data_IF_185486323716
#
_entry.id   IF_185486323716
#
_cell.length_a   1.000
_cell.length_b   1.000
_cell.length_c   1.000
_cell.angle_alpha   90.00
_cell.angle_beta   90.00
_cell.angle_gamma   90.00
#
_symmetry.space_group_name_H-M   'P 1'
#
loop_
_entity.id
_entity.type
_entity.pdbx_description
1 polymer ?
#
# COMPACT_ATOMS: atom_id res chain seq x y z
N UNK A 1 -16.71 -21.28 23.17
CA UNK A 1 -15.69 -20.67 22.40
C UNK A 1 -16.66 -19.05 23.58
N UNK A 2 -16.37 -18.23 24.39
CA UNK A 2 -17.46 -17.51 24.08
C UNK A 2 -17.99 -16.42 22.87
N UNK A 3 -18.98 -16.20 22.72
CA UNK A 3 -20.09 -15.35 21.45
C UNK A 3 -19.28 -14.16 22.27
N UNK A 4 -19.04 -12.72 21.26
CA UNK A 4 -19.33 -11.63 21.71
C UNK A 4 -20.13 -10.36 20.78
N UNK A 5 -21.22 -10.00 21.12
CA UNK A 5 -21.47 -9.05 20.33
C UNK A 5 -20.57 -7.92 19.63
N UNK A 6 -20.10 -7.42 18.85
CA UNK A 6 -19.17 -6.54 18.20
C UNK A 6 -20.24 -5.38 17.88
N UNK A 7 -20.35 -4.23 18.38
CA UNK A 7 -21.05 -2.84 18.12
C UNK A 7 -20.16 -2.60 17.34
N UNK A 8 -20.36 -1.52 16.37
CA UNK A 8 -19.48 -0.44 15.73
C UNK A 8 -19.46 0.73 16.24
N UNK A 9 -18.10 0.85 16.13
CA UNK A 9 -17.42 2.12 16.55
C UNK A 9 -17.09 3.03 15.75
N UNK A 10 -16.82 3.81 15.69
CA UNK A 10 -16.43 5.06 14.48
C UNK A 10 -15.41 6.38 15.02
N UNK A 11 -15.01 6.48 14.62
CA UNK A 11 -13.98 7.77 14.85
C UNK A 11 -13.35 8.46 13.70
N UNK A 12 -14.30 9.51 13.76
CA UNK A 12 -14.25 10.30 12.38
C UNK A 12 -14.84 9.24 10.87
N UNK A 13 -13.91 8.88 10.36
CA UNK A 13 -13.66 8.13 9.12
C UNK A 13 -13.10 6.71 9.46
N UNK A 14 -12.57 6.57 10.86
CA UNK A 14 -11.83 5.47 11.20
C UNK A 14 -12.63 4.06 11.55
N UNK A 15 -13.28 3.70 11.05
CA UNK A 15 -13.80 1.80 12.02
C UNK A 15 -12.96 1.65 13.08
N UNK A 16 -13.15 1.40 14.13
CA UNK A 16 -12.69 1.06 15.65
C UNK A 16 -12.39 -0.62 15.65
N UNK A 17 -13.60 -0.99 15.30
CA UNK A 17 -14.27 -2.17 15.86
C UNK A 17 -14.40 -2.40 14.35
N UNK A 18 -13.42 -4.17 13.80
CA UNK A 18 -14.01 -4.85 13.48
C UNK A 18 -14.33 -6.28 13.56
N UNK A 19 -15.11 -7.04 12.58
CA UNK A 19 -15.70 -8.20 12.63
C UNK A 19 -15.06 -9.14 12.04
N UNK A 20 -14.34 -10.01 13.18
CA UNK A 20 -13.27 -10.74 12.81
C UNK A 20 -13.72 -11.91 11.53
N UNK A 21 -15.46 -12.49 11.76
CA UNK A 21 -15.39 -13.56 10.64
C UNK A 21 -16.17 -12.67 8.99
N UNK A 22 -16.51 -11.08 9.15
CA UNK A 22 -16.72 -10.34 8.11
C UNK A 22 -15.16 -10.31 7.45
N UNK A 23 -13.97 -9.58 8.22
CA UNK A 23 -12.72 -9.98 7.76
C UNK A 23 -12.42 -11.04 6.72
N UNK A 24 -12.90 -12.37 7.91
CA UNK A 24 -12.30 -13.47 7.48
C UNK A 24 -12.87 -13.65 5.68
N UNK A 25 -14.41 -13.71 5.86
CA UNK A 25 -15.07 -13.70 4.67
C UNK A 25 -14.49 -12.81 3.27
N UNK A 26 -14.20 -11.59 4.03
CA UNK A 26 -13.75 -10.45 2.90
C UNK A 26 -12.58 -11.49 2.04
N UNK A 27 -11.53 -11.82 2.95
CA UNK A 27 -10.37 -12.74 2.50
C UNK A 27 -10.82 -13.63 1.42
N UNK A 28 -11.38 -14.98 1.90
CA UNK A 28 -11.83 -15.67 0.89
C UNK A 28 -12.22 -15.14 -0.26
N UNK A 29 -13.28 -14.32 -0.28
CA UNK A 29 -13.83 -14.14 -1.65
C UNK A 29 -12.92 -13.19 -2.14
N UNK A 30 -11.77 -12.21 -1.98
CA UNK A 30 -10.66 -11.81 -2.99
C UNK A 30 -9.63 -13.14 -3.55
N UNK A 31 -9.64 -14.14 -2.56
CA UNK A 31 -8.77 -15.18 -2.95
C UNK A 31 -9.71 -16.02 -3.88
N UNK A 32 -10.41 -16.26 -3.94
CA UNK A 32 -11.64 -16.52 -4.72
C UNK A 32 -11.48 -16.19 -5.97
N UNK A 33 -11.55 -14.70 -6.12
CA UNK A 33 -11.08 -14.00 -7.37
C UNK A 33 -10.23 -14.07 -7.62
N UNK A 34 -8.94 -13.96 -7.21
CA UNK A 34 -8.04 -14.01 -7.74
C UNK A 34 -7.78 -15.15 -8.42
N UNK A 35 -8.09 -16.47 -7.63
CA UNK A 35 -8.14 -17.72 -8.27
C UNK A 35 -8.63 -18.04 -9.73
N UNK A 36 -9.63 -17.05 -9.58
CA UNK A 36 -10.50 -17.66 -10.74
C UNK A 36 -9.80 -16.61 -11.86
N UNK A 37 -8.74 -16.11 -11.75
CA UNK A 37 -8.55 -15.40 -12.96
C UNK A 37 -7.12 -16.59 -13.11
N UNK A 38 -6.73 -17.38 -13.22
CA UNK A 38 -6.17 -18.74 -13.80
C UNK A 38 -4.66 -17.77 -13.96
N UNK A 39 -4.10 -16.96 -13.02
CA UNK A 39 -2.70 -16.51 -13.66
C UNK A 39 -1.66 -17.46 -13.09
N UNK A 40 0.03 -17.34 -13.81
CA UNK A 40 0.68 -18.22 -14.08
C UNK A 40 1.04 -18.53 -12.57
N UNK A 41 0.82 -19.51 -11.88
CA UNK A 41 1.25 -20.17 -10.20
C UNK A 41 2.65 -20.59 -10.85
N UNK A 42 3.75 -20.76 -9.97
CA UNK A 42 4.64 -21.41 -9.46
C UNK A 42 5.92 -20.97 -10.24
N UNK A 43 7.01 -21.45 -10.23
CA UNK A 43 8.34 -20.70 -10.07
C UNK A 43 8.91 -20.61 -11.66
N UNK A 44 7.82 -21.18 -12.56
CA UNK A 44 7.77 -20.60 -14.05
C UNK A 44 7.55 -19.04 -14.40
N UNK A 45 7.48 -18.13 -12.95
CA UNK A 45 7.10 -16.78 -13.54
C UNK A 45 8.19 -15.94 -12.64
N UNK A 46 9.53 -16.86 -12.35
CA UNK A 46 10.56 -16.46 -11.44
C UNK A 46 10.22 -15.47 -10.22
N UNK A 47 9.13 -15.47 -9.93
CA UNK A 47 8.19 -15.16 -8.69
C UNK A 47 8.23 -15.71 -7.18
N UNK A 48 9.23 -16.35 -6.70
CA UNK A 48 9.91 -17.26 -5.44
C UNK A 48 9.00 -16.48 -4.22
N UNK A 49 9.38 -15.46 -3.69
CA UNK A 49 9.81 -14.22 -2.30
C UNK A 49 9.44 -12.93 -2.44
N UNK A 50 8.38 -12.41 -2.14
CA UNK A 50 8.07 -11.35 -1.77
C UNK A 50 7.79 -10.67 -0.57
N UNK A 51 8.36 -8.88 -0.34
CA UNK A 51 8.07 -8.64 0.51
C UNK A 51 7.32 -7.83 0.44
N UNK A 52 6.05 -7.55 1.55
CA UNK A 52 5.21 -6.09 1.12
C UNK A 52 5.00 -5.65 2.17
N UNK A 53 5.85 -4.25 2.25
CA UNK A 53 5.38 -3.51 3.58
C UNK A 53 4.18 -2.41 3.69
N UNK A 54 3.61 -2.56 4.62
CA UNK A 54 2.36 -1.68 4.63
C UNK A 54 1.24 -2.95 3.69
N UNK A 55 0.95 -4.58 4.32
CA UNK A 55 0.50 -5.31 3.72
C UNK A 55 -1.03 -5.95 4.49
N UNK A 56 -1.60 -5.39 5.46
CA UNK A 56 -2.74 -5.79 6.14
C UNK A 56 -3.78 -5.10 5.49
N UNK A 57 -3.67 -4.17 4.66
CA UNK A 57 -5.26 -3.63 4.15
C UNK A 57 -5.06 -2.81 3.15
N UNK A 58 -5.81 -2.70 1.76
CA UNK A 58 -5.93 -1.93 1.19
C UNK A 58 -5.18 -2.23 -0.48
N UNK A 59 -4.10 -1.78 -0.91
CA UNK A 59 -3.12 -2.21 -2.08
C UNK A 59 -2.18 -2.83 -1.83
N UNK A 60 -1.51 -3.37 -0.68
CA UNK A 60 -0.56 -3.64 -0.08
C UNK A 60 -1.18 -4.93 0.66
N UNK A 61 -2.38 -5.43 0.52
CA UNK A 61 -3.10 -6.65 0.88
C UNK A 61 -3.48 -7.06 -0.21
N UNK A 62 -4.01 -6.57 -1.18
CA UNK A 62 -4.49 -6.89 -2.73
C UNK A 62 -2.82 -7.66 -3.43
N UNK A 63 -1.93 -6.56 -3.43
CA UNK A 63 -0.69 -7.13 -3.57
C UNK A 63 -0.36 -8.73 -3.14
N UNK A 64 -0.37 -8.28 -2.04
CA UNK A 64 0.26 -9.80 -0.93
C UNK A 64 -0.63 -10.87 -1.60
N UNK A 65 -2.02 -10.75 -1.12
CA UNK A 65 -2.70 -11.61 -2.06
C UNK A 65 -2.69 -12.51 -3.25
N UNK A 66 -2.52 -11.57 -4.18
CA UNK A 66 -1.75 -12.04 -5.92
C UNK A 66 -0.68 -12.52 -5.66
N UNK A 67 0.09 -11.88 -4.96
CA UNK A 67 1.41 -12.92 -5.19
C UNK A 67 1.28 -14.31 -4.36
N UNK A 68 0.56 -14.07 -3.37
CA UNK A 68 0.63 -15.26 -2.65
C UNK A 68 -0.51 -16.47 -3.51
N UNK A 69 -1.72 -16.09 -3.67
CA UNK A 69 -2.60 -17.00 -4.27
C UNK A 69 -2.64 -16.81 -5.79
N UNK A 70 -2.47 -15.71 -6.42
CA UNK A 70 -2.89 -15.95 -7.89
C UNK A 70 -0.82 -16.30 -8.44
N UNK A 71 0.16 -15.85 -8.19
CA UNK A 71 1.40 -16.26 -8.37
C UNK A 71 2.21 -17.55 -7.33
N UNK A 72 1.81 -18.25 -6.63
CA UNK A 72 1.69 -19.04 -5.97
C UNK A 72 3.32 -18.73 -5.21
N UNK A 73 3.69 -17.33 -4.79
CA UNK A 73 5.18 -16.65 -4.07
C UNK A 73 5.13 -16.90 -2.88
N UNK A 74 5.49 -16.87 -2.17
CA UNK A 74 5.59 -16.50 -0.18
C UNK A 74 5.79 -15.37 -0.35
N UNK A 75 5.10 -15.30 1.17
CA UNK A 75 5.15 -13.79 0.77
C UNK A 75 5.42 -13.29 2.25
N UNK A 76 6.11 -12.50 2.86
CA UNK A 76 6.50 -11.44 3.82
C UNK A 76 5.63 -10.29 4.26
N UNK A 77 5.38 -10.31 4.82
CA UNK A 77 4.35 -8.61 5.16
C UNK A 77 4.72 -8.05 6.09
N UNK A 78 4.62 -6.69 6.21
CA UNK A 78 5.07 -5.96 7.68
C UNK A 78 3.61 -4.96 7.47
N UNK A 79 3.23 -4.94 8.51
CA UNK A 79 1.84 -4.29 8.68
C UNK A 79 2.26 -3.50 10.18
N UNK A 80 1.29 -2.42 10.64
CA UNK A 80 1.54 -2.03 11.86
C UNK A 80 -0.10 -2.09 12.43
N UNK A 81 -0.81 -3.32 12.88
CA UNK A 81 -2.15 -3.62 13.62
C UNK A 81 -2.18 -3.89 15.39
N UNK A 82 -2.77 -3.32 15.87
CA UNK A 82 -3.75 -4.15 16.77
C UNK A 82 -4.74 -5.29 17.03
N UNK A 83 -4.14 -6.03 17.72
CA UNK A 83 -4.24 -7.41 18.12
C UNK A 83 -5.34 -7.16 18.62
N UNK A 84 -6.12 -8.40 18.91
CA UNK A 84 -7.38 -8.17 19.94
C UNK A 84 -7.19 -8.28 21.49
N UNK A 85 -7.58 -7.77 22.29
CA UNK A 85 -7.39 -7.81 23.92
C UNK A 85 -8.46 -7.73 24.54
N UNK A 86 -8.99 -8.96 25.33
CA UNK A 86 -10.22 -9.14 26.42
C UNK A 86 -11.13 -9.20 25.46
N UNK A 87 -12.26 -8.66 25.62
CA UNK A 87 -13.63 -8.18 24.73
C UNK A 87 -13.49 -7.40 23.06
N UNK A 88 -12.19 -6.40 23.04
CA UNK A 88 -11.63 -5.26 22.32
C UNK A 88 -11.91 -6.17 21.21
N UNK A 89 -11.90 -6.06 19.99
CA UNK A 89 -11.53 -6.73 18.73
C UNK A 89 -10.34 -5.96 18.11
N UNK A 90 -9.68 -6.76 17.55
CA UNK A 90 -8.53 -6.20 16.78
C UNK A 90 -8.82 -5.53 15.58
N UNK A 91 -8.09 -4.73 15.23
CA UNK A 91 -8.37 -3.96 13.95
C UNK A 91 -7.79 -5.12 12.89
N UNK A 92 -8.95 -4.30 11.50
CA UNK A 92 -8.99 -5.17 10.23
C UNK A 92 -7.97 -6.20 9.75
N UNK A 93 -7.32 -4.91 9.37
CA UNK A 93 -5.73 -5.70 9.31
C UNK A 93 -5.24 -6.97 9.62
N UNK A 94 -5.61 -6.67 11.44
CA UNK A 94 -5.02 -7.84 11.72
C UNK A 94 -5.68 -9.18 11.60
N UNK A 95 -7.26 -9.28 11.65
CA UNK A 95 -7.78 -10.15 11.03
C UNK A 95 -7.61 -10.55 10.19
N UNK A 96 -7.31 -10.07 8.50
CA UNK A 96 -6.89 -10.03 7.23
C UNK A 96 -5.96 -10.99 6.96
N UNK A 97 -4.65 -10.61 7.76
CA UNK A 97 -3.53 -10.94 7.86
C UNK A 97 -3.62 -12.39 8.61
N UNK A 98 -4.27 -12.75 9.70
CA UNK A 98 -4.47 -14.14 10.40
C UNK A 98 -5.10 -14.98 9.24
N UNK A 99 -6.74 -13.99 8.72
CA UNK A 99 -7.17 -15.18 7.41
C UNK A 99 -6.17 -15.66 6.16
N UNK A 100 -5.53 -14.74 5.65
CA UNK A 100 -4.40 -15.15 5.26
C UNK A 100 -3.36 -16.16 5.08
N UNK A 101 -2.96 -16.07 6.31
CA UNK A 101 -1.84 -16.98 6.75
C UNK A 101 -2.05 -18.54 6.54
N UNK A 102 -3.69 -18.24 7.02
CA UNK A 102 -4.21 -19.72 7.79
C UNK A 102 -4.92 -20.56 6.45
N UNK A 103 -5.28 -19.56 5.15
CA UNK A 103 -5.81 -20.33 3.88
C UNK A 103 -3.86 -20.48 2.80
N UNK A 104 -3.28 -19.73 3.42
CA UNK A 104 -2.13 -20.04 2.53
C UNK A 104 -1.06 -21.46 3.04
N UNK A 105 -1.37 -21.53 4.20
CA UNK A 105 -0.95 -22.92 4.76
C UNK A 105 -2.13 -23.80 4.86
N UNK A 106 -2.92 -23.83 4.55
CA UNK A 106 -3.44 -24.85 3.76
C UNK A 106 -3.16 -25.57 2.71
N UNK A 107 -3.01 -24.28 1.52
CA UNK A 107 -2.04 -24.54 -0.16
C UNK A 107 -0.54 -24.90 0.17
N UNK A 108 -0.03 -25.40 1.43
CA UNK A 108 1.33 -25.22 1.39
C UNK A 108 2.25 -24.24 0.56
N UNK A 109 1.50 -22.81 1.13
CA UNK A 109 2.20 -21.48 0.49
C UNK A 109 2.73 -20.58 1.95
N UNK A 110 3.81 -19.79 2.49
CA UNK A 110 4.12 -18.78 3.37
C UNK A 110 3.32 -17.70 3.01
N UNK A 111 2.85 -17.33 3.81
CA UNK A 111 2.19 -16.21 4.50
C UNK A 111 2.14 -15.56 5.88
N UNK A 112 3.10 -14.76 5.73
CA UNK A 112 3.78 -14.07 6.96
C UNK A 112 3.62 -13.22 7.52
N UNK A 113 3.24 -12.42 8.50
CA UNK A 113 3.36 -11.00 8.79
C UNK A 113 3.81 -10.69 10.12
N UNK A 114 4.93 -9.84 10.02
CA UNK A 114 5.64 -9.15 10.79
C UNK A 114 4.45 -7.73 11.59
N UNK A 115 4.30 -7.61 12.76
CA UNK A 115 3.33 -6.52 13.23
C UNK A 115 4.57 -5.29 14.11
N UNK A 116 4.79 -4.65 13.33
CA UNK A 116 5.28 -3.27 13.93
C UNK A 116 5.09 -1.87 13.03
N UNK A 117 6.36 -0.72 13.96
CA UNK A 117 6.24 0.28 12.97
C UNK A 117 7.00 0.01 12.23
N UNK A 118 7.23 -0.28 10.52
CA UNK A 118 7.79 -0.36 9.41
C UNK A 118 9.17 0.64 9.60
N UNK A 119 8.94 1.51 10.09
CA UNK A 119 9.90 2.90 10.35
C UNK A 119 10.97 2.79 10.90
N UNK A 120 10.59 1.72 12.04
CA UNK A 120 11.46 1.23 13.44
C UNK A 120 12.87 0.23 12.99
N UNK A 121 13.84 0.26 13.58
CA UNK A 121 14.60 -0.16 12.83
C UNK A 121 14.88 -1.48 13.72
N UNK A 122 13.96 -1.84 14.63
CA UNK A 122 13.59 -2.90 15.19
C UNK A 122 12.85 -3.38 14.44
N UNK A 123 11.82 -3.24 14.00
CA UNK A 123 10.97 -4.20 12.84
C UNK A 123 12.18 -4.43 11.42
N UNK A 124 12.38 -3.53 10.96
CA UNK A 124 13.44 -3.78 10.05
C UNK A 124 14.80 -4.80 10.10
N UNK A 125 15.32 -5.14 11.98
CA UNK A 125 16.12 -6.36 12.15
C UNK A 125 15.44 -7.06 12.06
N UNK A 126 14.32 -7.24 12.54
CA UNK A 126 12.95 -8.79 12.43
C UNK A 126 12.62 -9.45 11.26
N UNK A 127 12.17 -8.24 10.39
CA UNK A 127 12.50 -8.80 8.97
C UNK A 127 13.41 -9.04 8.21
N UNK A 128 14.79 -8.91 8.36
CA UNK A 128 16.14 -9.41 7.73
C UNK A 128 16.38 -10.83 8.30
N UNK A 129 15.71 -11.30 10.04
CA UNK A 129 16.15 -11.90 10.50
C UNK A 129 15.35 -13.39 9.82
N UNK A 130 13.94 -12.73 9.52
CA UNK A 130 13.11 -13.63 8.87
C UNK A 130 13.18 -13.85 7.73
N UNK A 131 13.77 -13.17 6.85
CA UNK A 131 14.20 -13.34 5.29
C UNK A 131 15.11 -14.49 5.32
N UNK A 132 16.33 -14.25 6.22
CA UNK A 132 17.51 -14.88 6.78
C UNK A 132 17.18 -16.11 6.84
N UNK A 133 16.24 -16.47 7.41
CA UNK A 133 15.83 -18.01 8.61
C UNK A 133 14.95 -18.76 6.99
N UNK A 134 13.86 -17.88 6.76
CA UNK A 134 12.62 -18.79 5.90
C UNK A 134 12.84 -18.78 4.54
N UNK A 135 13.30 -17.30 3.62
CA UNK A 135 13.29 -16.84 2.37
C UNK A 135 14.46 -16.85 2.24
N UNK A 136 15.47 -16.70 2.32
CA UNK A 136 16.57 -17.16 1.64
C UNK A 136 17.17 -15.62 0.98
N UNK A 137 16.22 -15.42 -0.45
CA UNK A 137 16.75 -13.90 -1.08
C UNK A 137 14.91 -13.35 -1.52
N UNK A 138 14.84 -12.12 -1.88
CA UNK A 138 13.77 -11.30 -1.91
C UNK A 138 13.33 -11.09 -3.40
N UNK A 139 12.76 -11.46 -4.01
CA UNK A 139 12.49 -11.17 -5.71
C UNK A 139 11.46 -9.91 -5.83
N UNK A 140 11.13 -9.87 -5.15
CA UNK A 140 9.83 -8.28 -5.03
C UNK A 140 10.15 -7.36 -4.10
N UNK A 141 9.82 -6.78 -4.24
CA UNK A 141 9.79 -5.64 -2.35
C UNK A 141 8.43 -4.69 -2.90
N UNK A 142 7.59 -4.60 -2.60
CA UNK A 142 6.21 -3.85 -2.35
C UNK A 142 6.15 -2.88 -1.60
N UNK A 143 6.52 -1.70 -1.86
CA UNK A 143 6.09 -0.58 -0.78
C UNK A 143 4.49 0.01 -1.00
N UNK A 144 4.10 -0.03 0.12
CA UNK A 144 2.81 0.18 0.18
C UNK A 144 2.26 1.03 1.36
N UNK A 145 3.48 1.50 2.35
CA UNK A 145 3.46 1.85 3.19
C UNK A 145 2.82 3.98 3.13
N UNK A 146 1.41 3.83 3.78
CA UNK A 146 0.79 5.26 4.01
C UNK A 146 0.42 5.51 5.74
N UNK A 147 1.09 6.34 6.48
CA UNK A 147 0.66 6.68 7.52
C UNK A 147 0.56 7.96 8.19
N UNK A 148 -0.05 8.41 8.89
CA UNK A 148 -0.40 10.15 9.22
C UNK A 148 1.24 10.31 10.32
N UNK A 149 2.07 9.72 10.39
CA UNK A 149 3.32 9.85 11.24
C UNK A 149 4.20 8.95 11.22
N UNK A 150 5.61 9.51 11.20
CA UNK A 150 6.78 8.45 10.56
C UNK A 150 7.59 9.29 12.18
N UNK A 151 8.22 8.04 13.46
CA UNK A 151 9.78 8.49 13.95
C UNK A 151 10.74 7.96 13.17
N UNK A 152 11.64 8.77 13.14
CA UNK A 152 12.87 8.39 12.24
C UNK A 152 13.83 8.18 13.03
N UNK A 153 13.94 7.92 14.78
CA UNK A 153 14.51 6.49 15.57
C UNK A 153 15.48 7.90 15.81
N UNK A 154 15.47 9.20 15.18
CA UNK A 154 16.64 10.19 15.77
C UNK A 154 15.95 11.06 16.85
N UNK A 155 15.14 11.05 17.04
CA UNK A 155 14.05 11.89 17.92
C UNK A 155 13.76 13.26 17.09
N UNK A 156 13.64 12.97 16.32
CA UNK A 156 12.44 13.65 15.14
C UNK A 156 11.14 12.76 15.11
N UNK A 157 10.06 13.40 14.70
CA UNK A 157 8.47 12.99 15.00
C UNK A 157 7.78 13.89 14.13
N UNK A 158 8.06 13.01 12.88
CA UNK A 158 7.33 13.75 11.43
C UNK A 158 5.44 13.57 10.70
N UNK A 159 4.69 14.59 10.76
CA UNK A 159 3.93 14.30 10.79
C UNK A 159 3.07 14.62 9.15
N UNK A 160 2.47 13.10 8.85
CA UNK A 160 2.11 13.82 7.17
C UNK A 160 0.32 14.49 7.29
N UNK A 161 0.29 15.71 6.53
CA UNK A 161 -0.82 16.79 6.11
C UNK A 161 -1.49 16.63 4.84
N UNK A 162 -2.77 16.61 4.73
CA UNK A 162 -2.83 16.60 3.38
C UNK A 162 -3.55 18.10 3.36
N UNK A 163 -2.85 18.78 2.77
CA UNK A 163 -3.27 20.76 2.88
C UNK A 163 -2.45 20.95 1.01
N UNK A 164 -3.04 22.33 0.78
CA UNK A 164 -3.09 22.93 -1.21
C UNK A 164 -1.47 23.59 -0.33
N UNK A 165 -0.57 23.96 -1.67
CA UNK A 165 0.25 24.47 -1.63
C UNK A 165 0.23 26.12 -1.40
N UNK A 166 0.58 27.46 -1.49
CA UNK A 166 0.33 28.19 -1.94
C UNK A 166 -0.84 28.70 -1.77
N UNK A 167 -2.11 28.07 -2.14
CA UNK A 167 -3.32 29.08 -2.30
C UNK A 167 -3.99 28.29 -1.06
N UNK A 168 -5.37 29.06 -0.45
CA UNK A 168 -6.26 28.33 0.09
C UNK A 168 -7.25 27.55 -0.86
N UNK A 169 -7.14 26.06 -0.31
CA UNK A 169 -8.53 25.53 -1.08
C UNK A 169 -9.91 25.79 -1.22
N UNK A 170 -11.03 25.84 -1.36
CA UNK A 170 -12.11 26.09 -0.77
C UNK A 170 -13.22 25.14 -1.77
N UNK A 171 -13.76 24.04 -1.26
CA UNK A 171 -14.58 23.62 -2.30
C UNK A 171 -15.56 22.63 -1.24
N UNK A 172 -16.29 21.50 -1.87
CA UNK A 172 -17.16 20.59 -1.06
C UNK A 172 -16.35 19.41 -0.97
N UNK A 173 -17.40 19.10 0.34
CA UNK A 173 -17.31 17.34 0.88
C UNK A 173 -18.43 16.74 1.57
N UNK A 174 -18.11 15.53 1.33
CA UNK A 174 -19.28 15.01 1.75
C UNK A 174 -18.79 14.27 3.55
N UNK A 175 -19.88 14.78 4.35
CA UNK A 175 -19.47 14.42 5.58
C UNK A 175 -20.76 13.24 5.69
N UNK A 176 -19.62 11.97 5.84
CA UNK A 176 -20.29 10.55 6.00
C UNK A 176 -21.20 10.53 7.23
N UNK A 177 -20.79 11.19 8.42
CA UNK A 177 -21.68 10.99 9.99
C UNK A 177 -23.04 11.80 9.63
N UNK A 178 -23.19 12.62 8.60
CA UNK A 178 -24.43 13.92 8.62
C UNK A 178 -25.05 13.90 7.02
N UNK A 179 -24.48 12.26 6.54
CA UNK A 179 -24.84 12.43 5.00
C UNK A 179 -25.09 12.95 4.27
N UNK A 180 -24.31 14.45 4.18
CA UNK A 180 -24.56 15.80 3.97
C UNK A 180 -23.22 16.18 3.22
N UNK A 181 -23.67 17.53 2.18
CA UNK A 181 -22.83 18.13 1.71
C UNK A 181 -22.58 19.40 2.56
N UNK A 182 -20.86 19.38 2.56
CA UNK A 182 -20.28 20.25 3.63
C UNK A 182 -19.37 21.73 2.85
N UNK A 183 -19.57 22.49 3.03
CA UNK A 183 -18.19 23.56 2.44
C UNK A 183 -17.31 23.64 3.22
N UNK A 184 -15.90 23.33 2.51
CA UNK A 184 -14.86 23.14 3.56
C UNK A 184 -13.53 24.42 2.50
N UNK A 185 -13.05 24.67 4.05
CA UNK A 185 -11.95 25.85 3.20
C UNK A 185 -10.49 25.14 4.31
N UNK A 186 -9.41 24.65 3.55
CA UNK A 186 -8.40 24.25 4.36
C UNK A 186 -7.27 25.53 3.83
N UNK A 187 -6.14 25.85 4.48
CA UNK A 187 -5.05 27.01 4.98
C UNK A 187 -3.79 26.21 3.89
N UNK A 188 -3.01 27.05 3.00
CA UNK A 188 -1.95 26.86 2.41
C UNK A 188 -1.10 25.52 3.95
N UNK A 189 -0.22 24.57 3.47
CA UNK A 189 0.52 24.22 4.09
C UNK A 189 1.66 25.19 4.68
N UNK A 190 2.57 24.71 5.74
CA UNK A 190 3.59 25.67 6.00
C UNK A 190 4.75 24.69 5.47
N UNK A 191 6.18 25.47 5.37
CA UNK A 191 7.63 24.85 5.06
C UNK A 191 7.55 23.27 5.66
N UNK A 192 7.34 23.36 7.09
CA UNK A 192 7.67 22.31 8.36
C UNK A 192 6.39 21.03 7.48
N UNK A 193 5.19 21.51 7.12
CA UNK A 193 4.18 20.40 7.18
C UNK A 193 4.20 19.87 5.43
N UNK A 194 4.86 20.71 4.74
CA UNK A 194 5.30 19.99 3.28
C UNK A 194 7.21 19.01 3.77
N UNK A 195 7.93 19.38 4.60
CA UNK A 195 8.96 18.43 4.66
C UNK A 195 8.30 17.01 5.03
N UNK A 196 7.41 17.42 6.64
CA UNK A 196 7.24 16.57 7.43
C UNK A 196 6.14 15.47 6.76
N UNK A 197 5.27 15.97 6.04
CA UNK A 197 4.77 15.18 4.64
C UNK A 197 5.34 14.18 3.70
N UNK A 198 6.48 15.12 3.04
CA UNK A 198 7.57 14.01 2.39
C UNK A 198 8.40 13.11 2.98
N UNK A 199 8.81 13.57 4.27
CA UNK A 199 9.48 12.71 5.44
C UNK A 199 8.77 11.69 5.38
N UNK A 200 7.23 11.29 5.55
CA UNK A 200 6.53 10.55 6.07
C UNK A 200 6.11 9.35 4.75
N UNK A 201 6.03 10.52 3.77
CA UNK A 201 5.19 9.68 2.50
C UNK A 201 5.76 10.22 1.10
N UNK A 202 7.00 10.57 1.65
CA UNK A 202 7.93 10.35 0.49
C UNK A 202 8.72 8.98 0.39
N UNK A 203 9.69 8.99 -0.42
CA UNK A 203 10.69 7.60 -0.93
C UNK A 203 11.64 7.41 0.33
N UNK A 204 12.18 8.35 1.77
CA UNK A 204 12.95 8.40 2.49
C UNK A 204 13.23 7.07 3.08
N UNK A 205 12.11 6.37 3.58
CA UNK A 205 12.00 5.30 3.76
C UNK A 205 12.30 3.87 3.01
N UNK A 206 11.81 3.47 1.94
CA UNK A 206 11.55 2.91 0.93
C UNK A 206 13.16 2.69 0.44
N UNK A 207 13.47 3.52 0.68
CA UNK A 207 15.01 3.77 0.07
C UNK A 207 15.91 3.03 1.30
N UNK A 208 15.71 3.21 2.36
CA UNK A 208 16.66 2.65 3.23
C UNK A 208 16.04 1.00 3.13
N UNK A 209 15.09 0.81 3.37
CA UNK A 209 14.67 -0.33 2.78
C UNK A 209 15.31 -1.74 2.08
N UNK A 210 15.34 -0.82 0.96
CA UNK A 210 16.18 -1.17 -0.45
C UNK A 210 17.36 -1.17 -0.20
N UNK A 211 18.24 -0.06 0.64
CA UNK A 211 19.32 -0.38 0.93
C UNK A 211 20.09 -1.46 1.97
N UNK A 212 19.23 -1.62 3.01
CA UNK A 212 19.43 -2.56 3.85
C UNK A 212 19.72 -4.31 3.57
N UNK A 213 18.32 -4.13 2.53
CA UNK A 213 18.58 -5.77 2.42
C UNK A 213 18.99 -5.65 1.03
N UNK A 214 19.81 -4.68 0.45
CA UNK A 214 21.15 -4.71 -0.61
C UNK A 214 22.72 -5.03 0.32
N UNK A 215 22.60 -4.41 1.11
CA UNK A 215 23.75 -4.63 2.08
C UNK A 215 23.58 -6.13 2.63
N UNK A 216 22.61 -6.71 3.26
CA UNK A 216 22.33 -7.75 3.96
C UNK A 216 22.46 -8.64 3.04
N UNK A 217 22.63 -8.23 1.35
CA UNK A 217 22.63 -9.50 0.11
C UNK A 217 21.78 -10.40 0.25
N UNK A 218 20.20 -9.80 1.02
CA UNK A 218 19.00 -10.60 0.57
C UNK A 218 18.24 -9.99 -0.31
N UNK A 219 18.49 -9.41 -1.78
CA UNK A 219 18.17 -9.46 -2.81
C UNK A 219 18.50 -10.62 -3.87
N UNK A 220 17.63 -10.87 -4.01
CA UNK A 220 17.58 -11.91 -5.15
C UNK A 220 18.38 -11.38 -6.98
N UNK A 221 19.07 -12.09 -7.40
CA UNK A 221 19.31 -11.64 -8.96
C UNK A 221 18.56 -10.83 -9.70
N UNK A 222 18.24 -9.80 -10.07
CA UNK A 222 17.00 -9.22 -10.68
C UNK A 222 16.40 -8.79 -10.23
N UNK A 223 16.23 -8.63 -8.52
CA UNK A 223 15.22 -8.32 -7.91
C UNK A 223 14.27 -7.06 -8.49
N UNK A 224 13.54 -6.58 -7.74
CA UNK A 224 12.49 -5.56 -8.47
C UNK A 224 11.97 -4.71 -6.89
N UNK A 225 11.69 -3.74 -7.20
CA UNK A 225 10.74 -2.79 -6.39
C UNK A 225 9.48 -2.07 -7.46
N UNK A 226 8.81 -1.79 -5.97
CA UNK A 226 7.52 -0.67 -6.54
C UNK A 226 7.22 -0.30 -5.30
N UNK A 227 6.85 1.03 -5.38
CA UNK A 227 5.97 2.20 -4.89
C UNK A 227 4.78 2.48 -5.05
N UNK A 228 4.04 2.14 -4.78
CA UNK A 228 2.35 2.39 -4.84
C UNK A 228 2.37 4.14 -4.71
N UNK A 229 1.61 4.64 -5.51
CA UNK A 229 1.58 6.16 -6.22
C UNK A 229 -0.26 6.10 -6.33
N UNK A 230 -0.61 7.54 -6.19
CA UNK A 230 -1.80 7.97 -6.83
C UNK A 230 -1.84 9.53 -7.23
N UNK A 231 -2.33 9.89 -8.26
CA UNK A 231 -2.34 11.77 -9.05
C UNK A 231 -3.39 11.96 -9.00
N UNK A 232 -4.47 11.31 -8.52
CA UNK A 232 -6.02 11.66 -8.87
C UNK A 232 -6.40 12.44 -9.96
N UNK A 233 -7.42 12.77 -10.18
CA UNK A 233 -8.37 13.56 -11.31
C UNK A 233 -8.09 14.47 -11.45
N UNK A 234 -8.08 15.43 -12.64
CA UNK A 234 -7.61 17.53 -12.02
C UNK A 234 -8.98 17.78 -11.33
N UNK A 235 -10.09 17.59 -10.78
CA UNK A 235 -10.86 17.71 -9.67
C UNK A 235 -9.88 17.57 -8.34
N UNK A 236 -9.40 17.28 -8.38
CA UNK A 236 -8.38 16.80 -6.94
C UNK A 236 -7.15 17.30 -6.91
N UNK A 237 -6.44 17.80 -7.36
CA UNK A 237 -4.92 18.05 -7.81
C UNK A 237 -4.66 19.11 -7.13
N UNK A 238 -5.32 20.28 -6.95
CA UNK A 238 -4.99 20.98 -6.08
C UNK A 238 -4.82 21.05 -3.94
N UNK A 239 -5.60 19.89 -4.13
CA UNK A 239 -4.79 18.79 -2.59
C UNK A 239 -4.14 18.12 -3.00
N UNK A 240 -4.20 17.06 -3.90
CA UNK A 240 -3.01 15.87 -3.87
C UNK A 240 -1.95 16.13 -5.03
N UNK A 241 -2.32 16.22 -5.95
CA UNK A 241 -0.96 16.98 -7.09
C UNK A 241 -0.40 17.78 -6.68
N UNK A 242 -0.86 19.03 -6.40
CA UNK A 242 -0.37 20.30 -6.36
C UNK A 242 -0.46 20.83 -4.92
N UNK A 243 -0.49 19.46 -4.02
CA UNK A 243 -0.15 19.91 -2.52
C UNK A 243 0.77 18.93 -1.64
N UNK A 244 0.47 19.06 -0.40
CA UNK A 244 1.72 18.15 0.21
C UNK A 244 2.08 16.78 -0.36
N UNK A 245 0.95 16.04 -0.47
CA UNK A 245 1.29 14.63 -1.07
C UNK A 245 2.25 14.57 -1.97
N UNK A 246 1.62 15.63 -3.35
CA UNK A 246 2.34 15.73 -4.24
C UNK A 246 3.77 15.69 -4.59
N UNK A 247 4.10 16.86 -3.35
CA UNK A 247 5.42 16.98 -3.01
C UNK A 247 5.93 15.67 -2.79
N UNK A 248 5.62 14.96 -1.65
CA UNK A 248 5.84 13.62 -1.37
C UNK A 248 6.72 12.70 -2.36
N UNK A 249 4.91 12.97 -3.42
CA UNK A 249 5.31 11.96 -4.52
C UNK A 249 6.20 12.19 -5.36
N UNK A 250 6.50 13.33 -5.85
CA UNK A 250 7.80 13.77 -6.30
C UNK A 250 9.05 13.45 -6.06
N UNK A 251 9.28 13.36 -4.57
CA UNK A 251 10.08 12.78 -4.18
C UNK A 251 10.43 11.26 -3.91
N UNK A 252 9.11 9.95 -3.97
CA UNK A 252 8.92 9.32 -4.19
C UNK A 252 9.50 8.34 -5.47
N UNK A 253 9.24 9.73 -6.71
CA UNK A 253 9.65 9.52 -8.29
C UNK A 253 11.10 9.50 -8.06
N UNK A 254 11.48 10.26 -7.93
CA UNK A 254 13.08 10.64 -7.64
C UNK A 254 14.03 9.43 -7.30
N UNK A 255 12.97 8.94 -6.09
CA UNK A 255 13.50 7.94 -5.16
C UNK A 255 13.80 6.56 -6.47
N UNK A 256 12.79 6.26 -6.94
CA UNK A 256 12.56 5.34 -7.68
C UNK A 256 13.60 5.42 -8.92
N UNK A 257 14.06 6.18 -9.61
CA UNK A 257 15.50 6.42 -10.43
C UNK A 257 16.68 6.40 -9.92
N UNK A 258 16.46 7.05 -8.31
CA UNK A 258 18.05 6.68 -7.37
C UNK A 258 17.85 5.01 -7.53
N UNK A 259 16.76 4.59 -7.07
CA UNK A 259 16.87 2.48 -6.61
C UNK A 259 17.08 1.81 -7.87
N UNK A 260 16.65 2.85 -9.27
CA UNK A 260 16.70 1.51 -10.40
C UNK A 260 18.32 1.70 -10.45
N UNK A 261 19.22 2.63 -10.58
CA UNK A 261 20.51 2.18 -10.67
C UNK A 261 21.30 1.75 -9.27
N UNK A 262 20.99 1.58 -8.01
CA UNK A 262 21.25 0.61 -7.01
C UNK A 262 20.87 -0.76 -8.11
N UNK A 263 19.91 -1.22 -7.78
CA UNK A 263 19.40 -2.54 -8.60
C UNK A 263 19.89 -2.88 -9.75
N UNK A 264 20.20 -2.09 -11.52
CA UNK A 264 21.19 -2.23 -11.87
C UNK A 264 22.08 -2.74 -12.08
N UNK A 265 22.68 -2.05 -11.09
CA UNK A 265 23.97 -2.36 -10.80
C UNK A 265 24.53 -3.84 -9.79
N UNK A 266 23.48 -4.55 -9.27
CA UNK A 266 23.46 -5.99 -8.41
C UNK A 266 22.86 -6.70 -9.32
N UNK A 267 22.66 -6.55 -10.27
CA UNK A 267 22.85 -7.85 -11.47
C UNK A 267 23.55 -8.14 -12.04
N UNK A 268 23.80 -9.44 -11.38
CA UNK A 268 25.23 -10.08 -12.34
C UNK A 268 24.75 -10.52 -13.31
N UNK A 269 25.60 -10.80 -14.49
CA UNK A 269 24.71 -10.34 -15.82
C UNK A 269 24.16 -12.54 -16.09
N UNK A 270 24.37 -12.92 -15.54
CA UNK A 270 24.41 -14.49 -15.40
C UNK A 270 22.97 -14.80 -16.06
N UNK A 271 22.02 -14.43 -15.68
CA UNK A 271 20.94 -14.99 -16.18
C UNK A 271 19.90 -13.77 -17.09
N UNK A 272 20.59 -12.79 -17.40
CA UNK A 272 19.95 -11.58 -18.13
C UNK A 272 19.12 -11.07 -17.62
N UNK A 273 18.58 -11.33 -16.30
CA UNK A 273 17.40 -10.79 -15.78
C UNK A 273 17.67 -9.15 -15.10
N UNK A 274 17.19 -8.25 -15.35
CA UNK A 274 17.70 -6.55 -14.95
C UNK A 274 16.90 -6.62 -13.94
N UNK A 275 17.35 -6.11 -12.62
CA UNK A 275 16.55 -5.77 -11.55
C UNK A 275 16.21 -4.32 -12.43
N UNK A 276 15.42 -4.00 -10.83
CA UNK A 276 15.00 -2.03 -11.36
C UNK A 276 13.53 -1.45 -9.60
N UNK A 277 13.62 -0.61 -10.18
CA UNK A 277 12.68 0.27 -9.17
C UNK A 277 11.50 0.81 -9.95
N UNK A 278 10.47 0.66 -9.45
CA UNK A 278 8.92 1.20 -10.23
C UNK A 278 7.97 2.05 -9.42
N UNK A 279 7.26 3.15 -10.18
CA UNK A 279 6.43 3.43 -9.39
C UNK A 279 4.93 2.84 -9.75
N UNK A 280 4.29 2.66 -9.45
CA UNK A 280 2.60 2.05 -9.94
C UNK A 280 1.94 3.39 -9.53
N UNK A 281 1.22 4.00 -10.51
CA UNK A 281 0.19 4.73 -10.70
C UNK A 281 -1.24 4.43 -10.44
N UNK A 282 -1.61 4.49 -9.18
CA UNK A 282 -3.08 2.89 -8.98
C UNK A 282 -3.87 4.09 -9.30
N UNK A 283 -5.18 3.44 -9.90
CA UNK A 283 -6.70 4.10 -9.59
C UNK A 283 -7.03 4.11 -8.44
N UNK A 284 -7.74 5.22 -8.26
CA UNK A 284 -9.23 5.46 -7.12
C UNK A 284 -9.40 3.93 -6.94
N UNK A 285 -9.61 3.46 -5.63
CA UNK A 285 -10.24 2.61 -5.07
C UNK A 285 -10.76 3.18 -3.94
N UNK A 286 -11.94 2.19 -3.35
CA UNK A 286 -12.40 2.58 -1.67
C UNK A 286 -11.85 2.22 -0.94
N UNK A 287 -10.86 2.58 0.24
CA UNK A 287 -10.31 1.81 1.29
C UNK A 287 -10.57 3.16 2.16
N UNK A 288 -9.59 2.22 3.62
CA UNK A 288 -10.40 3.07 4.73
C UNK A 288 -9.14 4.52 4.48
N UNK A 289 -8.21 4.52 4.20
CA UNK A 289 -7.61 5.93 3.62
C UNK A 289 -8.06 6.92 3.09
N UNK A 290 -8.66 6.05 2.10
CA UNK A 290 -9.69 7.40 0.91
C UNK A 290 -10.55 8.24 1.37
N UNK A 291 -11.54 7.54 2.46
CA UNK A 291 -12.64 8.07 3.52
C UNK A 291 -11.87 9.16 4.09
N UNK A 292 -10.61 9.41 4.63
CA UNK A 292 -9.74 10.21 5.24
C UNK A 292 -9.41 11.58 4.79
N UNK A 293 -9.69 11.57 3.53
CA UNK A 293 -9.05 12.73 2.65
C UNK A 293 -10.41 13.32 2.09
N UNK A 294 -10.58 14.96 2.33
CA UNK A 294 -11.45 15.70 1.93
C UNK A 294 -11.87 15.94 0.54
N UNK A 295 -12.80 15.82 0.44
CA UNK A 295 -13.15 15.93 -1.19
C UNK A 295 -13.70 14.55 -1.82
N UNK A 296 -12.58 13.72 -1.50
CA UNK A 296 -12.39 12.63 -2.45
C UNK A 296 -13.41 11.64 -1.84
N UNK A 297 -13.72 11.79 -0.40
CA UNK A 297 -14.94 10.79 -0.58
C UNK A 297 -16.47 11.07 -1.50
N UNK A 298 -16.45 12.63 -1.96
CA UNK A 298 -17.76 12.98 -2.33
C UNK A 298 -17.45 12.53 -3.96
N UNK A 299 -16.22 12.95 -4.47
CA UNK A 299 -15.84 12.24 -5.87
C UNK A 299 -15.88 10.66 -5.96
N UNK A 300 -15.26 10.11 -4.97
CA UNK A 300 -15.37 8.35 -4.80
C UNK A 300 -16.78 7.87 -5.17
N UNK A 301 -17.83 8.69 -4.13
CA UNK A 301 -19.20 8.04 -4.32
C UNK A 301 -19.87 8.52 -5.70
N UNK A 302 -19.46 9.53 -6.73
CA UNK A 302 -20.09 9.63 -7.21
C UNK A 302 -19.79 8.69 -8.54
N UNK A 303 -17.88 8.66 -8.57
CA UNK A 303 -17.34 7.96 -9.39
C UNK A 303 -17.68 6.11 -9.40
N UNK A 304 -17.79 5.77 -8.38
CA UNK A 304 -18.35 3.90 -8.05
C UNK A 304 -19.67 3.72 -8.66
N UNK A 305 -20.54 4.96 -8.29
CA UNK A 305 -21.98 4.52 -8.42
C UNK A 305 -22.00 4.80 -10.45
N UNK A 306 -21.39 5.70 -10.71
CA UNK A 306 -21.13 5.18 -12.43
C UNK A 306 -20.74 4.32 -12.73
N UNK A 307 -19.44 3.41 -12.49
CA UNK A 307 -18.59 2.10 -12.73
C UNK A 307 -19.71 1.35 -12.15
N UNK A 308 -20.35 0.97 -11.45
CA UNK A 308 -21.10 0.19 -11.40
C UNK A 308 -22.20 0.08 -11.55
N UNK A 309 -23.08 0.81 -11.86
CA UNK A 309 -24.07 1.04 -13.40
C UNK A 309 -23.90 0.98 -14.30
N UNK A 310 -22.56 0.83 -14.97
CA UNK A 310 -21.48 0.17 -16.07
C UNK A 310 -21.26 -1.10 -16.29
N UNK A 311 -21.32 -1.91 -14.91
CA UNK A 311 -20.46 -3.06 -14.28
C UNK A 311 -19.23 -2.94 -15.17
N UNK A 312 -18.26 -1.54 -14.78
CA UNK A 312 -16.85 -1.35 -15.20
C UNK A 312 -16.35 -0.95 -13.75
N UNK A 313 -16.87 -1.74 -12.77
CA UNK A 313 -16.19 -1.85 -11.09
C UNK A 313 -15.07 -2.79 -11.43
N UNK A 314 -13.61 -2.22 -11.08
CA UNK A 314 -13.13 -3.45 -10.65
C UNK A 314 -12.13 -3.46 -9.61
N UNK A 315 -11.98 -4.48 -8.73
CA UNK A 315 -11.76 -4.53 -7.08
C UNK A 315 -10.15 -4.22 -7.30
N UNK A 316 -9.75 -3.96 -6.17
CA UNK A 316 -7.79 -3.89 -5.40
C UNK A 316 -7.07 -5.18 -6.48
N UNK A 317 -7.91 -6.27 -6.27
CA UNK A 317 -6.89 -7.25 -6.24
C UNK A 317 -7.03 -7.44 -8.30
N UNK A 318 -8.00 -7.24 -8.90
CA UNK A 318 -7.79 -7.11 -9.99
C UNK A 318 -7.32 -6.09 -10.88
N UNK A 319 -6.98 -5.08 -10.36
CA UNK A 319 -5.93 -4.07 -10.76
C UNK A 319 -4.52 -4.41 -10.78
N UNK A 320 -4.19 -5.51 -9.66
CA UNK A 320 -2.74 -5.86 -9.23
C UNK A 320 -2.45 -6.50 -10.37
N UNK A 321 -3.29 -8.14 -11.28
CA UNK A 321 -2.91 -8.93 -12.26
C UNK A 321 -3.50 -8.25 -13.61
N UNK A 322 -4.20 -7.23 -13.72
CA UNK A 322 -4.49 -6.74 -14.81
C UNK A 322 -3.72 -5.61 -15.32
N UNK A 323 -2.86 -4.56 -14.70
CA UNK A 323 -1.79 -3.15 -14.83
C UNK A 323 -0.62 -4.23 -15.06
N UNK A 324 0.21 -3.76 -16.26
CA UNK A 324 -0.60 -2.81 -17.04
C UNK A 324 -1.27 -3.33 -17.85
N UNK A 325 -2.91 -2.86 -18.00
CA UNK A 325 -3.18 -3.36 -19.56
C UNK A 325 -2.94 -2.49 -21.09
N UNK A 326 -3.18 -2.70 -21.98
CA UNK A 326 -2.74 -2.06 -23.08
C UNK A 326 -3.40 -0.78 -23.08
N UNK A 327 -4.37 -0.53 -22.76
CA UNK A 327 -5.19 0.33 -22.10
C UNK A 327 -4.43 1.68 -21.27
N UNK A 328 -3.49 1.45 -20.07
CA UNK A 328 -3.12 1.69 -19.38
C UNK A 328 -1.63 2.23 -19.56
N UNK A 329 -0.63 1.67 -21.04
CA UNK A 329 0.37 2.00 -21.38
C UNK A 329 0.22 3.65 -21.36
N UNK A 330 -1.19 4.06 -22.52
CA UNK A 330 -0.99 5.49 -23.09
C UNK A 330 -1.06 6.43 -21.68
N UNK A 331 -1.72 5.92 -20.28
CA UNK A 331 -1.66 7.29 -19.53
C UNK A 331 -0.11 6.90 -18.12
N UNK A 332 0.47 5.85 -18.15
CA UNK A 332 1.50 5.57 -17.68
C UNK A 332 2.96 6.09 -18.48
N UNK A 333 2.86 6.84 -19.30
CA UNK A 333 4.14 7.61 -19.69
C UNK A 333 3.78 8.75 -19.19
N UNK A 334 4.48 9.01 -17.94
CA UNK A 334 5.09 10.81 -17.52
C UNK A 334 5.27 11.11 -19.01
N UNK A 335 5.06 12.69 -19.65
CA UNK A 335 5.92 12.67 -20.49
C UNK A 335 7.25 13.39 -19.92
N UNK A 336 7.90 12.74 -20.40
CA UNK A 336 9.45 13.18 -20.24
C UNK A 336 9.50 14.53 -20.24
N UNK A 337 9.72 15.38 -19.09
CA UNK A 337 10.17 16.74 -19.11
C UNK A 337 9.75 17.65 -20.51
N UNK A 338 9.05 18.82 -20.83
CA UNK A 338 8.81 19.91 -21.16
C UNK A 338 8.86 21.02 -20.04
#
# INVERSE_FOLDING_TARGET
>A
MAEFLIEPRIRGFISLTSHPAGCAKNIDLQIERIRSENLPMGQKNGLQNVLVIGSSTGYGLGAALTACFGYGANVLGVCFERKPEGEKPGSAGWYNSARASETAAQDNLIFQTINGDAFSDDIKTQTIESIKKEYGKIDLVIYSLAAPRRDDGQGNVWNSVLKPIDQRYEGKSFDLRKESITDISIEPATADEILGTQKVMGGEDWQEWIELLAEQKLLADGARTVAFSYIGPEITQALYRNGTIGEAKKHLENTAIALDKVLGQTSNNTTGTVGGAWISVNKAVVTQASSAIPVVGLYMSILFRLLNERNENESTCCLLYTSPSPRDLSTSRMPSSA
#
